data_IF_856771054020
#
_entry.id   IF_856771054020
#
_cell.length_a   1.000
_cell.length_b   1.000
_cell.length_c   1.000
_cell.angle_alpha   90.00
_cell.angle_beta   90.00
_cell.angle_gamma   90.00
#
_symmetry.space_group_name_H-M   'P 1'
#
loop_
_entity.id
_entity.type
_entity.pdbx_description
1 polymer ?
#
# COMPACT_ATOMS: atom_id res chain seq x y z
N UNK A 1 -2.56 26.33 -7.93
CA UNK A 1 -2.70 26.95 -6.37
C UNK A 1 -4.01 27.77 -6.52
N UNK A 2 -4.90 28.14 -5.97
CA UNK A 2 -6.17 29.04 -6.01
C UNK A 2 -6.10 30.30 -5.80
N UNK A 3 -6.16 31.79 -6.22
CA UNK A 3 -5.89 32.66 -6.00
C UNK A 3 -7.06 33.59 -5.08
N UNK A 4 -6.98 32.88 -3.68
CA UNK A 4 -7.30 32.88 -2.33
C UNK A 4 -6.03 33.73 -1.63
N UNK A 5 -6.67 34.51 -0.49
CA UNK A 5 -5.84 34.68 0.45
C UNK A 5 -5.98 33.60 1.71
N UNK A 6 -5.00 33.82 2.47
CA UNK A 6 -4.83 32.59 4.12
C UNK A 6 -6.17 33.68 5.04
N UNK A 7 -6.49 34.95 5.34
CA UNK A 7 -7.20 35.38 5.66
C UNK A 7 -8.86 34.75 5.18
N UNK A 8 -8.96 34.75 3.96
CA UNK A 8 -10.26 34.50 2.76
C UNK A 8 -10.76 32.87 3.57
N UNK A 9 -9.96 32.23 3.33
CA UNK A 9 -9.82 30.70 3.71
C UNK A 9 -10.22 30.68 4.94
N UNK A 10 -9.68 31.07 6.21
CA UNK A 10 -9.36 31.17 7.98
C UNK A 10 -11.52 31.26 7.67
N UNK A 11 -11.49 32.47 7.04
CA UNK A 11 -12.66 33.03 7.25
C UNK A 11 -13.59 32.01 6.49
N UNK A 12 -13.44 31.73 5.25
CA UNK A 12 -14.68 30.36 4.75
C UNK A 12 -14.64 29.04 5.70
N UNK A 13 -14.13 29.13 6.34
CA UNK A 13 -13.75 27.57 7.67
C UNK A 13 -14.89 28.09 8.86
N UNK A 14 -14.45 28.96 9.40
CA UNK A 14 -15.01 29.87 10.64
C UNK A 14 -17.07 29.94 9.71
N UNK A 15 -16.87 30.28 8.65
CA UNK A 15 -18.47 30.37 8.21
C UNK A 15 -19.06 28.69 7.54
N UNK A 16 -18.25 28.09 7.61
CA UNK A 16 -18.54 26.34 6.98
C UNK A 16 -18.88 26.94 5.59
N UNK A 17 -18.13 27.52 5.13
CA UNK A 17 -18.58 27.57 3.29
C UNK A 17 -17.85 26.49 2.61
N UNK A 18 -16.59 26.10 3.25
CA UNK A 18 -15.51 25.33 2.74
C UNK A 18 -15.15 24.33 4.01
N UNK A 19 -15.59 23.43 3.92
CA UNK A 19 -14.78 21.81 4.81
C UNK A 19 -13.53 22.06 4.92
N UNK A 20 -13.15 21.66 6.17
CA UNK A 20 -11.88 20.73 6.44
C UNK A 20 -11.47 20.34 7.71
N UNK A 21 -10.50 19.79 8.12
CA UNK A 21 -10.00 18.92 9.40
C UNK A 21 -8.82 19.63 9.65
N UNK A 22 -8.99 19.92 11.15
CA UNK A 22 -8.04 20.55 11.82
C UNK A 22 -7.08 19.40 12.70
N UNK A 23 -5.67 19.37 12.11
CA UNK A 23 -4.90 18.63 12.62
C UNK A 23 -4.53 19.26 14.32
N UNK A 24 -4.02 17.94 15.17
CA UNK A 24 -3.43 18.09 16.15
C UNK A 24 -2.76 18.68 16.65
N UNK A 25 -2.46 19.57 16.08
CA UNK A 25 -1.17 20.79 15.84
C UNK A 25 -1.77 22.10 15.61
N UNK A 26 -2.98 22.15 15.54
CA UNK A 26 -4.08 23.22 15.11
C UNK A 26 -4.08 23.87 13.58
N UNK A 27 -3.09 22.94 12.79
CA UNK A 27 -3.14 23.41 11.55
C UNK A 27 -4.40 22.83 10.55
N UNK A 28 -5.16 23.38 9.49
CA UNK A 28 -6.24 23.11 8.64
C UNK A 28 -5.93 22.67 7.25
N UNK A 29 -6.33 21.39 7.35
CA UNK A 29 -6.01 20.50 5.90
C UNK A 29 -7.67 20.91 5.45
N UNK A 30 -7.63 21.13 4.21
CA UNK A 30 -8.77 21.28 3.46
C UNK A 30 -8.62 20.77 1.99
N UNK A 31 -9.84 19.66 1.76
CA UNK A 31 -9.96 19.11 0.02
C UNK A 31 -10.06 20.38 -0.69
N UNK A 32 -8.91 20.22 -2.05
CA UNK A 32 -8.68 20.47 -2.99
C UNK A 32 -10.32 20.90 -3.69
N UNK A 33 -11.08 19.87 -3.71
CA UNK A 33 -12.46 19.84 -4.35
C UNK A 33 -13.01 20.84 -3.57
N UNK A 34 -13.22 21.57 -2.51
CA UNK A 34 -13.94 22.44 -1.53
C UNK A 34 -13.02 24.21 -2.45
N UNK A 35 -12.39 23.77 -2.62
CA UNK A 35 -11.19 24.80 -3.24
C UNK A 35 -11.84 25.38 -4.17
N UNK A 36 -11.34 24.67 -5.00
CA UNK A 36 -12.53 24.94 -6.58
C UNK A 36 -13.84 24.71 -7.04
N UNK A 37 -14.47 24.25 -5.88
CA UNK A 37 -16.34 24.86 -5.56
C UNK A 37 -16.39 26.29 -5.91
N UNK A 38 -15.62 27.04 -4.91
CA UNK A 38 -15.83 28.09 -4.31
C UNK A 38 -14.53 29.12 -5.21
N UNK A 39 -13.56 28.89 -5.40
CA UNK A 39 -12.58 29.52 -5.91
C UNK A 39 -12.01 29.27 -7.24
N UNK A 40 -11.43 30.53 -8.04
CA UNK A 40 -10.62 30.07 -9.40
C UNK A 40 -9.32 29.92 -9.20
N UNK A 41 -9.23 28.46 -9.85
CA UNK A 41 -7.61 28.24 -10.05
C UNK A 41 -6.63 29.52 -10.48
N UNK A 42 -5.91 30.13 -9.75
CA UNK A 42 -5.09 30.84 -10.45
C UNK A 42 -5.24 30.47 -11.67
N UNK A 43 -5.27 31.24 -12.43
CA UNK A 43 -4.65 30.69 -14.26
C UNK A 43 -3.35 31.68 -13.69
N UNK A 44 -2.15 30.97 -14.36
CA UNK A 44 -0.64 31.30 -14.18
C UNK A 44 -1.32 32.42 -15.55
N UNK A 45 -1.01 33.89 -15.32
CA UNK A 45 -0.67 35.09 -16.16
C UNK A 45 -0.41 34.15 -17.72
N UNK A 46 -0.99 33.96 -18.60
CA UNK A 46 -1.37 34.18 -20.23
C UNK A 46 -2.20 34.46 -20.53
N UNK A 47 -1.64 36.16 -20.28
CA UNK A 47 -2.27 37.66 -20.72
C UNK A 47 -3.94 37.55 -21.30
N UNK A 48 -3.85 38.45 -20.93
CA UNK A 48 -5.90 39.76 -21.09
C UNK A 48 -6.60 38.53 -22.77
N UNK A 49 -7.63 38.35 -22.63
CA UNK A 49 -8.69 38.76 -23.38
C UNK A 49 -8.89 37.12 -24.07
N UNK A 50 -9.51 36.21 -24.33
CA UNK A 50 -10.11 35.47 -25.08
C UNK A 50 -11.28 34.36 -24.75
N UNK A 51 -12.52 34.41 -25.24
CA UNK A 51 -13.25 34.01 -25.02
C UNK A 51 -12.89 32.54 -24.25
N UNK A 52 -13.39 31.77 -23.16
CA UNK A 52 -13.73 30.31 -23.41
C UNK A 52 -14.09 29.29 -24.07
N UNK A 53 -13.39 29.23 -25.29
CA UNK A 53 -14.15 27.85 -26.26
C UNK A 53 -13.95 26.59 -25.52
N UNK A 54 -14.62 25.67 -25.22
CA UNK A 54 -14.65 24.33 -24.39
C UNK A 54 -13.87 23.24 -25.18
N UNK A 55 -13.11 23.55 -25.32
CA UNK A 55 -11.99 22.54 -25.65
C UNK A 55 -11.03 22.44 -26.09
N UNK A 56 -10.28 22.50 -24.36
CA UNK A 56 -9.15 22.35 -24.44
C UNK A 56 -8.90 22.12 -22.50
N UNK A 57 -9.04 20.53 -22.34
CA UNK A 57 -8.76 20.17 -21.18
C UNK A 57 -6.79 20.25 -21.32
N UNK A 58 -6.27 21.07 -20.12
CA UNK A 58 -4.89 21.37 -20.32
C UNK A 58 -4.69 19.65 -19.45
N UNK A 59 -4.28 18.57 -19.93
CA UNK A 59 -3.22 17.58 -20.08
C UNK A 59 -2.36 17.88 -18.70
N UNK A 60 -2.75 18.53 -17.88
CA UNK A 60 -1.67 18.56 -16.95
C UNK A 60 -1.63 17.43 -16.29
N UNK A 61 -0.93 16.40 -16.75
CA UNK A 61 -0.02 15.21 -16.60
C UNK A 61 1.39 15.74 -15.90
N UNK A 62 1.33 16.61 -14.91
CA UNK A 62 1.88 16.78 -13.54
C UNK A 62 3.11 15.62 -13.80
N UNK A 63 4.27 15.58 -14.48
CA UNK A 63 5.23 14.58 -14.17
C UNK A 63 5.51 14.96 -12.40
N UNK A 64 5.36 13.72 -11.69
CA UNK A 64 5.70 13.57 -10.66
C UNK A 64 7.14 14.10 -10.39
N UNK A 65 7.36 14.96 -9.22
CA UNK A 65 8.63 15.62 -8.77
C UNK A 65 9.04 14.53 -8.82
N UNK A 66 10.82 14.67 -9.22
CA UNK A 66 11.77 13.56 -9.76
C UNK A 66 12.05 12.68 -8.05
N UNK A 67 11.58 12.85 -7.10
CA UNK A 67 11.55 12.71 -6.06
C UNK A 67 10.37 11.42 -5.66
N UNK A 68 9.33 11.72 -6.54
CA UNK A 68 8.28 10.99 -5.79
C UNK A 68 7.86 9.64 -6.48
N UNK A 69 9.04 10.21 -8.13
CA UNK A 69 9.08 8.90 -9.08
C UNK A 69 10.16 7.96 -9.05
N UNK A 70 10.90 8.15 -7.64
CA UNK A 70 11.88 7.72 -7.14
C UNK A 70 11.34 6.91 -6.56
N UNK A 71 10.97 7.58 -4.87
CA UNK A 71 9.73 6.93 -4.28
C UNK A 71 9.27 5.62 -4.50
N UNK A 72 8.15 6.17 -5.58
CA UNK A 72 7.46 5.17 -6.23
C UNK A 72 8.27 4.06 -6.91
N UNK A 73 9.82 4.25 -7.55
CA UNK A 73 10.45 3.25 -7.83
C UNK A 73 10.62 2.35 -7.13
N UNK A 74 11.34 2.81 -5.67
CA UNK A 74 11.61 2.10 -4.91
C UNK A 74 11.26 1.69 -4.18
N UNK A 75 9.52 1.55 -3.78
CA UNK A 75 8.39 1.11 -3.10
C UNK A 75 7.85 -0.25 -3.98
N UNK A 76 7.95 -0.19 -5.40
CA UNK A 76 7.52 -1.18 -6.12
C UNK A 76 8.47 -2.25 -6.38
N UNK A 77 9.88 -2.03 -6.49
CA UNK A 77 10.96 -2.86 -6.11
C UNK A 77 10.72 -3.35 -5.03
N UNK A 78 10.94 -3.10 -3.63
CA UNK A 78 10.83 -3.30 -2.31
C UNK A 78 9.34 -4.63 -2.39
N UNK A 79 8.23 -4.20 -3.16
CA UNK A 79 7.30 -4.88 -3.35
C UNK A 79 7.26 -6.34 -3.94
N UNK A 80 8.28 -6.31 -4.97
CA UNK A 80 8.31 -7.13 -5.67
C UNK A 80 9.44 -8.12 -5.35
N UNK A 81 10.43 -7.71 -4.49
CA UNK A 81 11.32 -8.31 -3.63
C UNK A 81 10.72 -9.33 -2.55
N UNK A 82 9.61 -8.70 -1.81
CA UNK A 82 8.92 -9.08 -1.20
C UNK A 82 8.04 -10.90 -1.85
N UNK A 83 7.15 -10.03 -3.05
CA UNK A 83 6.12 -11.26 -3.53
C UNK A 83 7.58 -12.44 -4.05
N UNK A 84 8.47 -12.22 -4.14
CA UNK A 84 9.63 -13.23 -4.70
C UNK A 84 10.00 -14.41 -3.29
N UNK A 85 10.37 -13.48 -2.19
CA UNK A 85 10.53 -14.01 -0.64
C UNK A 85 9.11 -14.90 -0.53
N UNK A 86 8.16 -14.33 -0.61
CA UNK A 86 6.96 -14.82 0.01
C UNK A 86 6.60 -16.39 -0.81
N UNK A 87 6.64 -16.25 -2.48
CA UNK A 87 6.46 -17.28 -3.27
C UNK A 87 7.18 -18.44 -3.13
N UNK A 88 8.95 -17.96 -2.73
CA UNK A 88 10.08 -18.92 -2.60
C UNK A 88 9.81 -19.21 -0.90
N UNK A 89 9.57 -18.51 -0.06
CA UNK A 89 8.62 -19.39 0.90
C UNK A 89 7.27 -20.36 1.13
N UNK A 90 6.41 -20.03 0.49
CA UNK A 90 5.57 -20.87 0.23
C UNK A 90 5.82 -22.05 -0.44
N UNK A 91 6.66 -22.15 -1.42
CA UNK A 91 7.15 -23.50 -2.49
C UNK A 91 7.88 -24.03 -1.58
N UNK A 92 8.89 -24.17 -0.79
CA UNK A 92 9.30 -24.65 0.30
C UNK A 92 8.46 -24.94 1.40
N UNK A 93 7.74 -24.37 2.16
CA UNK A 93 7.02 -24.50 2.67
C UNK A 93 5.95 -25.99 2.31
N UNK A 94 5.05 -25.70 0.83
CA UNK A 94 4.65 -26.70 0.09
C UNK A 94 5.63 -28.33 0.06
N UNK A 95 6.79 -28.33 -0.33
CA UNK A 95 7.92 -29.22 -0.49
C UNK A 95 7.75 -29.89 1.22
N UNK A 96 7.79 -28.97 2.11
CA UNK A 96 8.08 -29.80 3.41
C UNK A 96 6.94 -30.58 3.40
N UNK A 97 5.46 -29.59 3.20
CA UNK A 97 4.25 -30.22 3.63
C UNK A 97 4.10 -31.61 3.21
N UNK A 98 4.42 -32.01 1.41
CA UNK A 98 4.55 -33.24 0.61
C UNK A 98 5.51 -34.07 1.86
N UNK A 99 6.67 -33.94 1.76
CA UNK A 99 7.66 -34.95 2.52
C UNK A 99 6.94 -35.19 3.85
N UNK A 100 7.05 -34.18 4.78
CA UNK A 100 6.21 -34.79 5.78
C UNK A 100 4.95 -35.98 5.86
N UNK A 101 4.11 -35.89 4.76
CA UNK A 101 2.79 -36.17 4.22
C UNK A 101 3.45 -37.64 3.80
N UNK A 102 4.48 -37.56 3.25
CA UNK A 102 4.86 -39.21 2.69
C UNK A 102 5.38 -39.63 3.70
N UNK A 103 6.59 -39.17 4.55
CA UNK A 103 6.57 -40.27 5.83
C UNK A 103 5.92 -40.43 6.59
N UNK A 104 4.68 -39.62 7.27
CA UNK A 104 3.37 -40.54 7.91
C UNK A 104 2.75 -41.40 7.59
N UNK A 105 2.70 -41.54 5.78
CA UNK A 105 2.26 -42.68 5.14
C UNK A 105 2.78 -44.12 5.13
N UNK A 106 4.56 -43.77 5.24
CA UNK A 106 5.62 -44.51 5.63
C UNK A 106 5.73 -44.86 7.01
N UNK A 107 5.16 -44.83 7.62
CA UNK A 107 5.03 -44.80 9.41
C UNK A 107 4.25 -45.55 9.75
N UNK A 108 3.82 -46.91 10.71
CA UNK A 108 2.94 -47.85 11.23
C UNK A 108 2.06 -46.70 12.16
N UNK A 109 0.75 -46.81 11.98
CA UNK A 109 0.31 -46.34 12.94
C UNK A 109 0.50 -46.09 14.60
N UNK A 110 0.31 -45.44 15.01
CA UNK A 110 0.56 -44.76 16.35
C UNK A 110 0.15 -46.15 17.12
N UNK A 111 -0.79 -46.63 16.65
CA UNK A 111 -1.51 -47.82 17.77
C UNK A 111 -0.34 -49.71 17.18
N UNK A 112 0.86 -49.35 16.31
CA UNK A 112 1.28 -50.48 15.48
C UNK A 112 2.10 -50.80 16.91
N UNK A 113 1.13 -52.41 17.50
CA UNK A 113 2.39 -53.10 18.30
C UNK A 113 3.71 -52.79 17.85
N UNK A 114 4.70 -52.61 18.77
CA UNK A 114 5.75 -53.25 18.11
C UNK A 114 6.56 -54.23 17.87
N UNK A 115 6.96 -54.85 16.31
CA UNK A 115 7.16 -56.38 16.43
C UNK A 115 8.31 -56.43 16.60
N UNK A 116 8.30 -57.01 17.70
CA UNK A 116 9.18 -57.61 18.56
C UNK A 116 10.29 -58.47 18.02
N UNK A 117 11.85 -57.59 17.08
CA UNK A 117 12.71 -58.11 16.85
C UNK A 117 13.55 -58.72 17.89
N UNK A 118 14.60 -58.97 17.88
CA UNK A 118 15.57 -59.15 18.87
C UNK A 118 15.58 -60.16 20.18
N UNK A 119 15.83 -61.52 20.39
CA UNK A 119 15.62 -62.00 22.02
C UNK A 119 16.66 -62.22 22.42
N UNK A 120 16.59 -61.10 23.76
CA UNK A 120 18.10 -61.13 24.66
C UNK A 120 17.62 -62.13 25.59
N UNK A 121 18.78 -63.27 25.01
CA UNK A 121 19.29 -64.40 25.65
C UNK A 121 19.74 -63.99 26.86
N UNK A 122 19.46 -63.14 27.84
CA UNK A 122 20.33 -63.56 29.02
C UNK A 122 20.45 -64.91 29.58
N UNK A 123 21.84 -65.24 29.48
CA UNK A 123 22.38 -66.28 30.11
C UNK A 123 22.57 -65.81 31.77
N UNK A 124 21.78 -66.64 33.05
CA UNK A 124 22.14 -66.05 33.72
C UNK A 124 22.98 -68.18 34.08
N UNK A 125 23.85 -68.13 35.24
CA UNK A 125 24.31 -68.98 36.07
C UNK A 125 25.56 -69.26 35.82
#
# INVERSE_FOLDING_TARGET
MFDVSRPTLSKALKSGKISGVRDGKGQWSIDPAELSRLYRPRSADVGKGGKLDRETLPTVNSALPGEAQADFAALKAELQAEKIRREAAEALAEERARHIDDLRRMLPPPDAKPRGWWPLKWKGT
#
